data_IF_198649296117
#
_entry.id   IF_198649296117
#
_cell.length_a   1.000
_cell.length_b   1.000
_cell.length_c   1.000
_cell.angle_alpha   90.00
_cell.angle_beta   90.00
_cell.angle_gamma   90.00
#
_symmetry.space_group_name_H-M   'P 1'
#
loop_
_entity.id
_entity.type
_entity.pdbx_description
1 polymer ?
#
# COMPACT_ATOMS: atom_id res chain seq x y z
N UNK A 1 -24.09 15.26 -8.26
CA UNK A 1 -23.81 15.02 -6.75
C UNK A 1 -22.13 15.23 -6.85
N UNK A 2 -21.52 16.27 -5.82
CA UNK A 2 -20.01 15.95 -5.48
C UNK A 2 -20.31 15.39 -4.94
N UNK A 3 -18.88 14.41 -4.59
CA UNK A 3 -18.72 13.51 -3.51
C UNK A 3 -17.87 14.39 -2.79
N UNK A 4 -18.10 15.32 -1.80
CA UNK A 4 -17.31 15.96 -1.16
C UNK A 4 -16.31 14.56 0.18
N UNK A 5 -15.07 14.14 -0.45
CA UNK A 5 -14.58 13.28 0.33
C UNK A 5 -13.97 14.06 0.56
N UNK A 6 -13.59 13.94 2.33
CA UNK A 6 -12.80 14.82 3.41
C UNK A 6 -11.41 13.49 2.87
N UNK A 7 -10.47 14.03 2.03
CA UNK A 7 -9.17 13.31 2.11
C UNK A 7 -8.32 13.62 3.68
N UNK A 8 -7.92 12.51 4.33
CA UNK A 8 -7.03 13.04 4.63
C UNK A 8 -5.22 12.09 3.57
N UNK A 9 -4.50 13.16 3.04
CA UNK A 9 -3.71 12.84 2.51
C UNK A 9 -2.37 12.52 3.76
N UNK A 10 -2.49 12.79 5.00
CA UNK A 10 -1.67 12.54 5.50
C UNK A 10 -2.21 12.75 7.07
N UNK A 11 -2.45 11.79 8.06
CA UNK A 11 -3.12 12.43 9.45
C UNK A 11 -1.78 13.19 10.08
N UNK A 12 -1.67 14.40 10.78
CA UNK A 12 -0.92 15.00 11.36
C UNK A 12 -1.59 14.83 12.64
N UNK A 13 -1.08 14.00 13.30
CA UNK A 13 -0.90 13.72 14.89
C UNK A 13 -2.15 14.61 15.88
N UNK A 14 -1.51 15.86 15.45
CA UNK A 14 -2.02 17.06 15.94
C UNK A 14 -2.80 18.32 15.82
N UNK A 15 -3.02 18.02 14.36
CA UNK A 15 -3.72 18.86 13.38
C UNK A 15 -5.28 17.93 12.62
N UNK A 16 -6.54 18.54 12.84
CA UNK A 16 -7.72 17.67 12.03
C UNK A 16 -7.80 18.90 10.73
N UNK A 17 -6.72 18.82 9.48
CA UNK A 17 -6.46 19.84 8.49
C UNK A 17 -7.34 19.02 7.38
N UNK A 18 -8.73 18.82 7.74
CA UNK A 18 -9.58 18.89 6.75
C UNK A 18 -9.39 19.45 5.35
N UNK A 19 -8.75 18.79 4.12
CA UNK A 19 -8.74 20.03 3.04
C UNK A 19 -9.45 19.18 1.99
N UNK A 20 -10.26 19.71 1.29
CA UNK A 20 -11.74 19.55 0.81
C UNK A 20 -10.45 19.23 -0.99
N UNK A 21 -11.00 18.03 -1.23
CA UNK A 21 -10.52 17.55 -2.67
C UNK A 21 -11.49 16.69 -3.35
N UNK A 22 -11.21 16.57 -4.76
CA UNK A 22 -12.49 15.79 -5.84
C UNK A 22 -11.60 14.59 -6.00
N UNK A 23 -12.62 13.51 -5.69
CA UNK A 23 -11.85 12.47 -6.55
C UNK A 23 -12.98 11.77 -8.09
N UNK A 24 -11.28 12.10 -8.89
CA UNK A 24 -12.27 11.76 -10.34
C UNK A 24 -11.00 10.83 -11.06
N UNK A 25 -11.03 10.17 -12.08
CA UNK A 25 -10.24 9.11 -12.48
C UNK A 25 -9.52 8.58 -11.93
N UNK A 26 -9.75 8.01 -10.69
CA UNK A 26 -8.82 7.33 -9.99
C UNK A 26 -7.68 8.03 -8.79
N UNK A 27 -7.93 8.94 -9.28
CA UNK A 27 -6.80 10.39 -8.24
C UNK A 27 -7.55 11.09 -7.76
N UNK A 28 -7.03 11.84 -7.10
CA UNK A 28 -7.20 13.45 -6.11
C UNK A 28 -6.72 14.68 -6.81
N UNK A 29 -7.91 15.57 -6.83
CA UNK A 29 -7.86 16.67 -7.26
C UNK A 29 -8.01 18.03 -6.42
N UNK A 30 -7.44 19.11 -6.65
CA UNK A 30 -7.67 19.97 -5.57
C UNK A 30 -7.11 21.46 -6.27
N UNK A 31 -8.01 22.69 -5.63
CA UNK A 31 -7.66 23.96 -5.85
C UNK A 31 -6.61 24.14 -5.33
N UNK A 32 -5.92 25.65 -6.15
CA UNK A 32 -4.63 26.43 -5.27
C UNK A 32 -4.99 26.54 -3.91
N UNK A 33 -6.04 26.84 -3.40
CA UNK A 33 -6.91 27.76 -1.99
C UNK A 33 -6.47 26.14 -0.94
N UNK A 34 -7.12 24.68 -1.38
CA UNK A 34 -7.07 23.48 -0.99
C UNK A 34 -5.59 23.38 -0.94
N UNK A 35 -4.50 23.75 -1.89
CA UNK A 35 -3.31 23.77 -1.90
C UNK A 35 -2.65 24.35 -0.81
N UNK A 36 -3.19 25.15 -0.87
CA UNK A 36 -2.41 26.59 0.22
C UNK A 36 -2.93 26.20 1.76
N UNK A 37 -3.77 25.51 1.98
CA UNK A 37 -4.65 25.26 3.53
C UNK A 37 -3.50 23.81 3.57
N UNK A 38 -2.96 22.96 2.75
CA UNK A 38 -2.70 21.86 2.73
C UNK A 38 -1.11 21.90 3.26
N UNK A 39 -0.15 22.88 2.67
CA UNK A 39 1.24 23.28 2.88
C UNK A 39 1.50 24.40 3.97
N UNK A 40 0.25 25.14 4.29
CA UNK A 40 0.25 26.26 5.23
C UNK A 40 1.37 27.68 4.38
N UNK A 41 0.73 27.78 3.37
CA UNK A 41 1.43 29.12 2.50
C UNK A 41 0.15 29.34 1.65
N UNK A 42 0.22 30.79 1.56
CA UNK A 42 -0.69 31.79 0.79
C UNK A 42 -1.02 30.79 -0.50
N UNK A 43 -2.51 31.56 -1.03
CA UNK A 43 -2.19 31.09 -2.44
C UNK A 43 -1.45 31.80 -3.73
N UNK A 44 -0.89 32.65 -3.38
CA UNK A 44 -0.09 33.52 -4.16
C UNK A 44 1.39 32.65 -4.74
N UNK A 45 1.73 32.08 -2.88
CA UNK A 45 2.88 31.44 -2.98
C UNK A 45 2.70 29.95 -4.09
N UNK A 46 1.34 29.44 -4.02
CA UNK A 46 1.08 28.02 -4.62
C UNK A 46 0.80 28.58 -6.36
N UNK A 47 0.56 29.53 -6.48
CA UNK A 47 -0.03 29.95 -7.89
C UNK A 47 1.55 30.23 -8.37
N UNK A 48 2.64 30.39 -7.87
CA UNK A 48 3.78 31.18 -8.22
C UNK A 48 4.74 29.68 -8.57
N UNK A 49 4.46 28.65 -7.55
CA UNK A 49 5.00 27.30 -7.93
C UNK A 49 4.53 26.37 -8.93
N UNK A 50 3.27 26.23 -8.97
CA UNK A 50 2.41 26.00 -10.44
C UNK A 50 3.13 26.67 -11.83
N UNK A 51 3.20 27.85 -11.68
CA UNK A 51 3.66 28.29 -13.32
C UNK A 51 4.93 28.38 -13.43
N UNK A 52 6.06 27.96 -12.23
CA UNK A 52 7.04 27.21 -12.35
C UNK A 52 7.51 26.31 -12.77
N UNK A 53 6.81 25.41 -12.36
CA UNK A 53 6.57 23.79 -12.62
C UNK A 53 6.46 23.41 -14.19
N UNK A 54 5.15 24.41 -14.34
CA UNK A 54 4.82 24.51 -16.18
C UNK A 54 5.95 25.36 -16.79
N UNK A 55 6.33 26.31 -16.39
CA UNK A 55 7.78 26.71 -17.37
C UNK A 55 9.19 26.10 -17.28
N UNK A 56 9.08 25.14 -16.65
CA UNK A 56 9.99 24.31 -16.05
C UNK A 56 9.77 22.81 -16.80
N UNK A 57 8.62 22.69 -17.85
CA UNK A 57 8.45 21.54 -18.05
C UNK A 57 7.82 20.08 -17.51
N UNK A 58 7.67 20.49 -16.24
CA UNK A 58 7.77 19.32 -15.15
C UNK A 58 6.59 18.61 -15.51
N UNK A 59 5.49 19.38 -15.77
CA UNK A 59 4.56 18.65 -15.59
C UNK A 59 3.81 19.46 -17.09
N UNK A 60 2.77 18.77 -17.90
CA UNK A 60 1.81 19.20 -18.60
C UNK A 60 0.35 19.98 -18.14
N UNK A 61 0.09 21.01 -18.59
CA UNK A 61 -1.18 21.31 -18.34
C UNK A 61 -2.32 20.98 -18.42
N UNK A 62 -2.65 20.27 -19.56
CA UNK A 62 -3.80 19.70 -20.09
C UNK A 62 -3.62 18.12 -19.49
N UNK A 63 -2.85 17.46 -18.80
CA UNK A 63 -2.85 16.57 -18.19
C UNK A 63 -3.18 16.47 -16.66
N UNK A 64 -2.59 17.74 -16.15
CA UNK A 64 -2.80 18.20 -14.77
C UNK A 64 -4.15 19.03 -14.10
N UNK A 65 -4.58 19.51 -15.61
CA UNK A 65 -5.54 20.52 -14.52
C UNK A 65 -6.89 20.27 -15.16
N UNK A 66 -8.20 20.60 -14.57
CA UNK A 66 -9.11 20.42 -14.88
C UNK A 66 -10.22 21.30 -14.24
N UNK A 67 -10.62 21.69 -15.32
CA UNK A 67 -12.00 22.82 -15.12
C UNK A 67 -13.34 22.20 -14.36
N UNK A 68 -13.51 21.92 -13.19
CA UNK A 68 -14.30 21.42 -12.80
C UNK A 68 -15.49 22.64 -11.98
N UNK A 69 -17.07 22.68 -12.50
CA UNK A 69 -17.88 23.54 -11.93
C UNK A 69 -17.91 23.23 -10.71
N UNK A 70 -18.17 24.37 -9.72
CA UNK A 70 -18.34 24.21 -8.19
C UNK A 70 -19.12 25.29 -7.81
N UNK A 71 -19.87 25.16 -6.62
CA UNK A 71 -20.65 25.97 -5.93
C UNK A 71 -20.07 26.79 -5.16
N UNK A 72 -19.55 28.14 -5.61
CA UNK A 72 -18.95 28.91 -4.47
C UNK A 72 -19.58 30.08 -4.33
N UNK A 73 -19.87 29.89 -2.70
CA UNK A 73 -20.13 31.34 -1.99
C UNK A 73 -19.51 32.62 -2.03
N UNK A 74 -20.69 33.76 -3.05
CA UNK A 74 -19.71 34.96 -3.10
C UNK A 74 -20.21 35.84 -2.27
N UNK A 75 -21.11 35.71 -0.85
CA UNK A 75 -20.95 36.62 0.56
C UNK A 75 -22.63 36.98 -0.50
N UNK A 76 -22.90 38.52 -0.44
CA UNK A 76 -24.23 38.91 -1.26
C UNK A 76 -24.82 37.95 -2.17
N UNK A 77 -23.72 37.93 -3.17
CA UNK A 77 -24.69 36.92 -4.32
C UNK A 77 -25.31 35.79 -4.10
N UNK A 78 -24.96 34.96 -2.96
CA UNK A 78 -25.38 34.05 -2.61
C UNK A 78 -24.17 33.08 -3.10
N UNK A 79 -24.21 31.49 -3.49
CA UNK A 79 -24.03 30.48 -3.98
C UNK A 79 -24.19 30.52 -5.43
N UNK A 80 -22.82 30.56 -6.13
CA UNK A 80 -22.90 30.65 -7.70
C UNK A 80 -22.14 29.07 -8.16
N UNK A 81 -22.65 29.13 -9.30
CA UNK A 81 -21.79 28.27 -9.38
C UNK A 81 -20.77 28.50 -10.60
N UNK A 82 -19.09 28.12 -10.67
CA UNK A 82 -18.26 28.62 -10.92
C UNK A 82 -17.33 27.32 -11.71
N UNK A 83 -16.69 27.16 -12.80
CA UNK A 83 -15.55 26.91 -13.53
C UNK A 83 -14.98 27.01 -12.54
N UNK A 84 -13.58 26.16 -11.56
CA UNK A 84 -12.90 26.49 -10.69
C UNK A 84 -11.29 25.44 -11.39
N UNK A 85 -10.47 25.93 -11.19
CA UNK A 85 -9.24 24.69 -11.93
C UNK A 85 -8.79 24.25 -10.97
N UNK A 86 -8.58 22.71 -11.06
CA UNK A 86 -8.39 21.92 -9.85
C UNK A 86 -7.01 21.07 -10.63
N UNK A 87 -6.38 20.77 -9.57
CA UNK A 87 -5.04 20.10 -9.84
C UNK A 87 -4.82 19.06 -9.68
N UNK A 88 -4.57 17.73 -10.32
CA UNK A 88 -4.11 16.49 -10.14
C UNK A 88 -3.18 16.14 -8.77
N UNK A 89 -3.15 14.90 -8.73
CA UNK A 89 -2.01 14.33 -7.23
C UNK A 89 -0.75 14.45 -7.92
N UNK A 90 -0.25 14.68 -9.23
CA UNK A 90 1.00 14.95 -9.33
C UNK A 90 1.55 16.61 -9.18
N UNK A 91 0.66 17.32 -9.50
CA UNK A 91 0.78 18.91 -8.91
C UNK A 91 0.81 19.13 -7.68
N UNK A 92 0.29 18.30 -6.74
CA UNK A 92 0.26 18.34 -5.37
C UNK A 92 1.39 17.61 -5.04
N UNK A 93 2.00 16.66 -5.78
CA UNK A 93 3.27 16.49 -5.06
C UNK A 93 4.17 17.35 -5.95
N UNK A 94 4.62 17.93 -6.47
CA UNK A 94 5.50 18.29 -7.53
C UNK A 94 5.56 19.92 -6.64
N UNK A 95 4.75 20.78 -6.15
CA UNK A 95 4.31 21.69 -5.08
C UNK A 95 4.51 21.96 -3.86
N UNK A 96 4.34 20.48 -2.87
CA UNK A 96 4.66 19.72 -1.68
C UNK A 96 6.54 19.58 -1.83
N UNK A 97 7.11 19.04 -2.56
CA UNK A 97 8.74 19.24 -2.87
C UNK A 97 9.09 20.57 -3.01
N UNK A 98 8.52 21.61 -3.31
CA UNK A 98 8.83 22.87 -3.76
C UNK A 98 8.64 23.98 -2.76
N UNK A 99 7.41 23.89 -1.93
CA UNK A 99 7.61 24.53 -0.48
C UNK A 99 8.02 24.49 0.63
N UNK A 100 8.42 25.51 1.00
CA UNK A 100 9.60 25.56 2.54
C UNK A 100 8.33 26.14 3.59
N UNK A 101 7.45 24.82 4.04
CA UNK A 101 7.44 25.34 5.18
C UNK A 101 6.39 24.50 6.19
N UNK A 102 6.72 24.52 7.38
CA UNK A 102 6.53 23.19 8.19
C UNK A 102 5.90 22.24 8.24
N UNK A 103 4.46 22.14 7.15
CA UNK A 103 3.40 21.21 6.81
C UNK A 103 3.78 20.34 5.58
N UNK A 104 4.65 21.08 4.63
CA UNK A 104 5.24 20.88 3.15
C UNK A 104 6.87 20.08 3.71
N UNK A 105 7.19 20.04 4.89
CA UNK A 105 8.16 18.99 5.52
C UNK A 105 7.38 18.00 5.92
N UNK A 106 6.82 17.88 6.67
CA UNK A 106 6.11 16.63 7.14
C UNK A 106 5.38 16.09 6.45
N UNK A 107 4.82 16.45 5.32
CA UNK A 107 4.28 15.69 4.12
C UNK A 107 5.57 15.15 3.19
N UNK A 108 7.06 15.62 2.89
CA UNK A 108 7.73 15.03 2.26
C UNK A 108 8.32 13.79 3.01
N UNK A 109 8.61 14.04 4.46
CA UNK A 109 8.84 12.60 5.36
C UNK A 109 7.67 11.85 5.53
N UNK A 110 6.57 12.21 5.11
CA UNK A 110 5.78 10.92 4.79
C UNK A 110 5.80 10.29 3.41
N UNK A 111 5.89 11.33 2.70
CA UNK A 111 6.09 10.71 1.30
C UNK A 111 7.60 9.92 1.19
N UNK A 112 8.37 9.91 1.68
CA UNK A 112 10.19 9.31 2.07
C UNK A 112 9.45 8.13 2.50
N UNK A 113 8.71 7.79 3.75
CA UNK A 113 8.77 6.69 4.71
C UNK A 113 7.77 6.13 4.06
N UNK A 114 6.78 6.15 2.80
CA UNK A 114 5.98 5.44 1.99
C UNK A 114 7.11 4.62 1.31
N UNK A 115 8.09 5.56 0.13
CA UNK A 115 9.19 4.96 -0.74
C UNK A 115 10.33 4.17 -0.20
N UNK A 116 10.61 4.49 1.11
CA UNK A 116 11.24 3.76 2.09
C UNK A 116 11.02 2.31 2.20
N UNK A 117 9.54 2.71 2.38
CA UNK A 117 8.78 0.79 2.91
C UNK A 117 8.67 0.41 1.61
N UNK A 118 8.49 0.61 0.48
CA UNK A 118 8.47 0.33 -1.15
C UNK A 118 9.40 -0.48 -1.40
N UNK A 119 10.49 0.11 -0.92
CA UNK A 119 11.79 0.18 -1.52
C UNK A 119 12.64 -1.53 -0.74
N UNK A 120 12.13 -1.21 0.36
CA UNK A 120 13.02 -2.21 1.38
C UNK A 120 11.94 -3.73 0.88
N UNK A 121 10.38 -3.27 0.95
CA UNK A 121 9.78 -4.87 1.25
C UNK A 121 8.69 -5.17 -0.20
N UNK A 122 8.86 -4.00 -1.02
CA UNK A 122 8.19 -4.64 -2.57
C UNK A 122 6.70 -4.24 -2.41
N UNK A 123 6.29 -3.45 -1.17
CA UNK A 123 4.77 -2.96 -1.22
C UNK A 123 4.59 -1.97 0.26
N UNK A 124 3.96 -1.44 0.10
CA UNK A 124 3.06 -0.91 0.80
C UNK A 124 1.58 -1.38 1.26
N UNK A 125 1.33 -1.52 2.49
CA UNK A 125 -0.06 -1.55 2.69
C UNK A 125 -0.71 -0.83 3.70
N UNK A 126 -1.90 -0.51 3.53
CA UNK A 126 -2.77 0.40 4.64
C UNK A 126 -3.62 -0.75 5.14
N UNK A 127 -3.32 -1.23 6.09
CA UNK A 127 -3.93 -2.28 6.88
C UNK A 127 -5.55 -1.75 7.42
N UNK A 128 -5.82 -0.42 7.63
CA UNK A 128 -6.62 -0.11 8.52
C UNK A 128 -7.62 0.19 7.60
N UNK A 129 -7.45 0.80 6.02
CA UNK A 129 -8.57 0.98 5.45
C UNK A 129 -9.08 -0.20 4.71
N UNK A 130 -7.79 -1.56 4.04
CA UNK A 130 -8.26 -2.81 3.85
C UNK A 130 -9.19 -3.29 4.47
N UNK A 131 -9.17 -3.41 5.99
CA UNK A 131 -10.01 -3.97 7.38
C UNK A 131 -11.39 -3.23 6.54
N UNK A 132 -11.30 -1.59 7.35
CA UNK A 132 -12.54 -1.23 6.78
C UNK A 132 -13.88 -0.99 5.65
N UNK A 133 -13.12 -1.86 4.44
CA UNK A 133 -13.87 -2.56 3.18
C UNK A 133 -14.20 -0.99 2.66
N UNK A 134 -14.31 0.19 2.99
CA UNK A 134 -14.29 1.32 2.56
C UNK A 134 -13.63 1.94 0.99
N UNK A 135 -14.48 1.56 0.26
CA UNK A 135 -14.28 2.15 -1.39
C UNK A 135 -13.71 3.48 -1.47
N UNK A 136 -13.07 3.76 -1.00
CA UNK A 136 -12.78 5.43 -1.54
C UNK A 136 -13.14 5.90 -2.94
N UNK A 137 -12.30 5.17 -3.76
CA UNK A 137 -12.13 5.19 -5.31
C UNK A 137 -13.25 4.66 -5.96
N UNK A 138 -14.37 3.91 -5.14
CA UNK A 138 -15.56 3.04 -5.40
C UNK A 138 -15.15 1.32 -5.96
N UNK A 139 -13.89 1.03 -5.57
CA UNK A 139 -13.46 -0.41 -6.37
C UNK A 139 -12.69 -0.80 -4.69
N UNK A 140 -13.03 -2.39 -4.91
CA UNK A 140 -12.87 -2.92 -3.62
C UNK A 140 -11.37 -3.40 -4.08
N UNK A 141 -10.24 -2.96 -3.40
CA UNK A 141 -9.04 -3.16 -3.76
C UNK A 141 -8.83 -4.21 -2.54
N UNK A 142 -9.53 -4.71 -1.55
CA UNK A 142 -8.86 -5.76 -0.80
C UNK A 142 -8.87 -7.35 -1.88
N UNK A 143 -10.32 -7.35 -2.87
CA UNK A 143 -10.42 -8.37 -3.94
C UNK A 143 -9.29 -8.24 -4.72
N UNK A 144 -8.92 -6.73 -4.88
CA UNK A 144 -7.42 -6.86 -6.18
C UNK A 144 -6.29 -7.51 -5.32
N UNK A 145 -5.97 -7.43 -3.80
CA UNK A 145 -5.02 -8.09 -2.92
C UNK A 145 -4.80 -9.21 -2.85
N UNK A 146 -5.86 -9.37 -2.48
CA UNK A 146 -6.26 -11.30 -2.76
C UNK A 146 -6.26 -12.22 -3.69
N UNK A 147 -6.44 -11.50 -5.05
CA UNK A 147 -6.10 -12.12 -6.37
C UNK A 147 -4.27 -11.97 -6.61
N UNK A 148 -3.42 -10.77 -6.29
CA UNK A 148 -2.03 -10.77 -6.01
C UNK A 148 -1.80 -11.65 -5.06
N UNK A 149 -2.40 -12.11 -4.30
CA UNK A 149 -1.88 -12.85 -2.97
C UNK A 149 -2.18 -14.32 -3.57
N UNK A 150 -3.12 -14.60 -4.23
CA UNK A 150 -3.53 -16.25 -4.96
C UNK A 150 -2.36 -15.97 -6.07
N UNK A 151 -1.79 -15.18 -6.74
CA UNK A 151 -1.37 -15.26 -7.71
C UNK A 151 0.67 -15.25 -7.30
N UNK A 152 1.01 -14.65 -6.26
CA UNK A 152 2.33 -15.17 -5.98
C UNK A 152 2.15 -16.41 -4.77
N UNK A 153 1.37 -17.16 -4.53
CA UNK A 153 1.01 -19.00 -3.90
C UNK A 153 1.28 -20.08 -5.08
N UNK A 154 0.09 -19.52 -6.41
CA UNK A 154 0.39 -20.16 -7.11
C UNK A 154 1.81 -20.05 -7.92
N UNK A 155 2.81 -18.99 -8.44
CA UNK A 155 4.17 -18.85 -8.48
C UNK A 155 4.74 -20.01 -7.76
N UNK A 156 4.81 -19.99 -6.58
CA UNK A 156 5.36 -20.90 -5.20
C UNK A 156 5.27 -22.52 -5.59
N UNK A 157 3.61 -22.48 -5.73
CA UNK A 157 3.24 -24.15 -6.13
C UNK A 157 4.07 -24.65 -7.60
N UNK A 158 4.34 -23.90 -8.45
CA UNK A 158 5.10 -24.27 -9.52
C UNK A 158 6.49 -24.57 -9.31
N UNK A 159 7.04 -23.94 -8.37
CA UNK A 159 8.47 -24.29 -8.29
C UNK A 159 8.14 -25.60 -7.38
N UNK A 160 7.33 -25.90 -6.64
CA UNK A 160 7.28 -27.72 -5.81
C UNK A 160 7.31 -27.93 -6.88
N UNK A 161 6.16 -28.20 -8.01
CA UNK A 161 6.02 -28.77 -8.91
C UNK A 161 6.55 -29.22 -9.78
N UNK A 162 7.77 -28.18 -9.79
CA UNK A 162 8.92 -28.07 -10.92
C UNK A 162 9.74 -29.21 -10.40
N UNK A 163 10.16 -28.91 -9.11
CA UNK A 163 11.12 -29.93 -7.87
C UNK A 163 10.48 -31.35 -8.08
N UNK A 164 9.45 -31.36 -7.94
CA UNK A 164 8.40 -32.76 -7.82
C UNK A 164 9.36 -33.54 -9.32
N UNK A 165 8.93 -32.71 -10.21
CA UNK A 165 9.10 -33.41 -11.57
C UNK A 165 10.37 -33.44 -12.17
N UNK A 166 11.42 -32.41 -11.79
CA UNK A 166 12.99 -33.15 -12.18
C UNK A 166 12.99 -34.22 -11.35
N UNK A 167 12.94 -34.16 -9.95
CA UNK A 167 13.20 -35.36 -8.70
C UNK A 167 12.38 -36.69 -9.20
N UNK A 168 11.19 -36.84 -9.96
CA UNK A 168 10.68 -38.02 -10.54
C UNK A 168 11.40 -38.34 -11.91
N UNK A 169 11.96 -37.41 -12.57
CA UNK A 169 12.64 -37.87 -14.35
C UNK A 169 13.95 -38.53 -13.68
N UNK A 170 14.54 -37.75 -12.72
CA UNK A 170 15.69 -37.91 -12.53
C UNK A 170 16.21 -39.57 -11.48
N UNK A 171 15.26 -40.15 -11.37
CA UNK A 171 15.01 -41.28 -10.07
C UNK A 171 13.97 -42.28 -10.88
N UNK A 172 15.02 -43.46 -11.03
CA UNK A 172 14.96 -44.60 -12.00
C UNK A 172 13.29 -45.04 -11.15
N UNK A 173 13.16 -45.59 -9.96
CA UNK A 173 12.46 -45.58 -9.35
C UNK A 173 11.54 -44.91 -8.56
N UNK A 174 10.82 -43.93 -8.74
CA UNK A 174 10.46 -42.73 -8.13
C UNK A 174 8.86 -43.91 -7.80
N UNK A 175 8.92 -43.10 -6.05
CA UNK A 175 7.93 -43.87 -5.62
C UNK A 175 7.31 -42.12 -4.72
N UNK A 176 6.34 -42.10 -5.30
CA UNK A 176 6.05 -41.38 -4.09
C UNK A 176 5.74 -41.14 -2.50
N UNK A 177 5.67 -42.38 -2.44
CA UNK A 177 5.27 -42.64 -1.04
C UNK A 177 6.02 -43.44 0.11
N UNK A 178 7.45 -43.62 -1.00
CA UNK A 178 8.92 -44.25 -0.55
C UNK A 178 9.22 -43.49 0.56
N UNK A 179 10.26 -43.55 2.08
CA UNK A 179 10.59 -43.06 2.76
C UNK A 179 12.13 -42.09 2.41
N UNK A 180 12.52 -42.19 1.51
CA UNK A 180 13.47 -41.63 0.23
C UNK A 180 12.90 -40.22 -0.09
N UNK A 181 11.95 -40.32 -0.78
CA UNK A 181 10.93 -39.69 -1.33
C UNK A 181 10.38 -38.24 -0.23
N UNK A 182 10.38 -39.10 0.93
CA UNK A 182 9.97 -38.07 2.11
C UNK A 182 10.92 -37.56 2.51
N UNK A 183 11.66 -37.40 2.82
CA UNK A 183 13.40 -37.55 2.91
C UNK A 183 14.00 -36.46 2.03
N UNK A 184 13.68 -36.04 1.02
CA UNK A 184 14.03 -35.69 -0.45
C UNK A 184 13.52 -34.48 0.10
N UNK A 185 12.09 -33.98 0.11
CA UNK A 185 10.80 -33.17 0.24
C UNK A 185 11.22 -32.39 1.81
N UNK A 186 11.33 -33.33 2.59
CA UNK A 186 12.10 -32.31 3.56
C UNK A 186 12.93 -31.60 3.98
N UNK A 187 14.28 -32.34 3.07
CA UNK A 187 15.69 -31.49 2.90
C UNK A 187 15.15 -30.29 2.42
N UNK A 188 14.66 -30.64 1.03
CA UNK A 188 14.22 -29.29 0.03
C UNK A 188 13.58 -28.30 0.79
N UNK A 189 12.84 -28.57 1.87
CA UNK A 189 11.63 -27.62 2.61
C UNK A 189 12.68 -27.20 3.33
N UNK A 190 14.02 -27.71 4.19
CA UNK A 190 14.62 -27.20 5.09
C UNK A 190 15.70 -26.37 4.46
N UNK A 191 16.16 -26.68 3.20
CA UNK A 191 17.11 -26.05 2.77
C UNK A 191 16.28 -24.12 2.17
N UNK A 192 15.27 -24.33 1.53
CA UNK A 192 14.19 -23.08 1.34
C UNK A 192 14.16 -22.16 2.93
N UNK A 193 13.65 -22.77 3.86
CA UNK A 193 13.60 -22.06 5.02
C UNK A 193 14.81 -21.67 5.51
N UNK A 194 16.41 -22.09 5.24
CA UNK A 194 17.54 -21.39 5.31
C UNK A 194 17.80 -20.43 4.43
N UNK A 195 17.31 -20.46 3.28
CA UNK A 195 17.66 -19.78 2.01
C UNK A 195 17.70 -18.38 2.29
N UNK A 196 15.86 -18.36 3.19
CA UNK A 196 15.27 -17.15 2.98
C UNK A 196 15.17 -16.31 4.85
N UNK A 197 15.26 -17.28 6.01
CA UNK A 197 15.56 -17.08 7.17
C UNK A 197 16.73 -17.07 7.85
N UNK A 198 17.78 -17.83 6.78
CA UNK A 198 19.48 -18.41 7.59
C UNK A 198 19.33 -19.18 8.58
N UNK A 199 17.83 -19.80 8.86
CA UNK A 199 17.87 -20.96 9.90
C UNK A 199 17.17 -22.09 9.25
N UNK A 200 17.29 -23.46 9.98
CA UNK A 200 16.72 -24.43 9.30
C UNK A 200 15.14 -24.52 10.31
N UNK A 201 14.02 -25.90 10.17
CA UNK A 201 12.76 -25.53 10.55
C UNK A 201 12.93 -25.61 11.87
N UNK A 202 14.00 -26.76 12.00
CA UNK A 202 14.52 -26.93 13.81
C UNK A 202 14.76 -25.89 14.78
N UNK A 203 15.65 -25.04 14.29
CA UNK A 203 16.38 -23.69 14.74
C UNK A 203 14.77 -22.52 14.69
N UNK A 204 14.20 -22.10 13.68
CA UNK A 204 13.39 -21.12 13.58
C UNK A 204 12.23 -22.21 14.72
N UNK A 205 11.34 -23.10 15.05
CA UNK A 205 10.71 -23.51 16.40
C UNK A 205 11.65 -23.28 17.62
N UNK A 206 12.61 -23.56 17.67
CA UNK A 206 13.53 -23.77 18.76
C UNK A 206 13.44 -22.41 19.33
N UNK A 207 13.90 -21.40 18.08
CA UNK A 207 13.97 -19.69 18.60
C UNK A 207 12.39 -19.09 18.66
N UNK A 208 11.09 -19.63 18.08
CA UNK A 208 10.24 -18.79 17.96
C UNK A 208 8.86 -19.68 19.27
N UNK A 209 8.96 -21.10 19.21
CA UNK A 209 8.12 -21.72 20.04
C UNK A 209 8.19 -21.10 21.59
N UNK A 210 7.00 -20.54 22.29
CA UNK A 210 7.45 -20.19 24.12
C UNK A 210 6.20 -20.71 24.75
N UNK A 211 6.65 -21.48 25.12
CA UNK A 211 5.71 -22.10 26.20
C UNK A 211 4.23 -21.45 27.65
N UNK A 212 5.00 -19.72 27.03
CA UNK A 212 4.37 -18.71 28.27
C UNK A 212 3.83 -17.69 27.45
N UNK A 213 3.79 -17.98 25.66
CA UNK A 213 3.33 -17.25 24.80
C UNK A 213 1.99 -18.15 24.90
N UNK A 214 0.64 -17.04 24.78
CA UNK A 214 -0.71 -17.84 23.72
C UNK A 214 -0.30 -18.68 22.73
N UNK A 215 -1.18 -19.79 22.63
CA UNK A 215 -1.18 -20.68 21.33
C UNK A 215 0.19 -20.85 21.54
N UNK A 216 1.55 -21.24 22.05
CA UNK A 216 2.75 -21.05 22.24
C UNK A 216 3.67 -20.76 21.42
N UNK A 217 3.24 -19.55 20.79
CA UNK A 217 3.67 -18.84 19.65
C UNK A 217 3.00 -19.12 18.22
N UNK A 218 2.62 -20.16 18.13
CA UNK A 218 2.19 -20.68 17.05
C UNK A 218 1.20 -19.46 16.13
N UNK A 219 0.88 -19.62 14.93
CA UNK A 219 -0.13 -18.51 13.88
C UNK A 219 -0.93 -19.68 13.72
N UNK A 220 -0.67 -20.86 13.39
CA UNK A 220 -1.60 -22.01 13.07
C UNK A 220 -0.74 -23.01 13.58
N UNK A 221 -2.14 -24.77 13.74
CA UNK A 221 -1.54 -25.75 14.23
C UNK A 221 -3.12 -26.61 13.25
N UNK A 222 -2.98 -27.99 13.45
CA UNK A 222 -4.18 -28.79 13.35
C UNK A 222 -5.40 -28.55 13.66
N UNK A 223 -6.59 -28.16 13.00
CA UNK A 223 -7.49 -27.77 14.03
C UNK A 223 -7.67 -26.26 14.73
N UNK A 224 -7.02 -25.63 14.40
CA UNK A 224 -7.14 -24.34 14.66
C UNK A 224 -8.65 -23.48 14.49
N UNK A 225 -8.49 -22.33 15.48
CA UNK A 225 -8.18 -22.05 16.32
C UNK A 225 -8.53 -23.06 17.92
N UNK A 226 -9.25 -23.56 17.66
CA UNK A 226 -10.38 -24.08 19.14
C UNK A 226 -9.24 -25.85 19.40
N UNK A 227 -8.82 -26.37 18.53
CA UNK A 227 -7.64 -27.74 18.30
C UNK A 227 -6.92 -27.94 19.77
N UNK A 228 -6.45 -28.50 20.20
CA UNK A 228 -5.29 -28.65 20.85
C UNK A 228 -3.93 -28.94 20.42
N UNK A 229 -2.89 -28.35 20.49
CA UNK A 229 -1.61 -27.88 20.30
C UNK A 229 -1.11 -29.24 20.45
N UNK A 230 -0.79 -30.13 19.43
CA UNK A 230 0.51 -31.63 19.64
C UNK A 230 1.80 -30.70 18.85
N UNK A 231 2.37 -32.58 19.56
CA UNK A 231 4.14 -32.18 19.15
C UNK A 231 4.83 -32.03 17.92
N UNK A 232 3.32 -32.91 16.83
CA UNK A 232 3.74 -32.94 15.57
C UNK A 232 2.95 -31.54 14.98
N UNK A 233 2.72 -30.74 15.77
CA UNK A 233 2.07 -29.20 14.63
C UNK A 233 3.43 -28.62 15.07
#
# INVERSE_FOLDING_TARGET
MSNEIQFLLYSLPDEQGKVQVVIKDETIWCTQKAMAELFGIDKSGISRHISNIFKEDELQQDTTVAKIATVVNRGIRGEVEELVDFYNLDMIIAVGYRVSSPKATKFRQWATKILNEYIKKGFVLDDERLKQGTAVFGKDYFRELLERVRSIRASERRIWQQITDIYAECSVDYDKNSPTTRDFYAMIQNRFHYAITGQTAAEIIYTKADHRKEHMGLTTWKNAPDGRILKSD
#
